data_IF_999590980824
#
_entry.id   IF_999590980824
#
_cell.length_a   1.000
_cell.length_b   1.000
_cell.length_c   1.000
_cell.angle_alpha   90.00
_cell.angle_beta   90.00
_cell.angle_gamma   90.00
#
_symmetry.space_group_name_H-M   'P 1'
#
loop_
_entity.id
_entity.type
_entity.pdbx_description
1 polymer ?
#
# COMPACT_ATOMS: atom_id res chain seq x y z
N UNK A 1 -15.23 2.94 21.81
CA UNK A 1 -15.04 3.56 20.79
C UNK A 1 -12.78 3.50 20.53
N UNK A 2 -12.14 3.29 21.52
CA UNK A 2 -11.12 2.68 21.38
C UNK A 2 -10.44 1.69 21.03
N UNK A 3 -11.92 0.71 22.06
CA UNK A 3 -11.90 -1.18 21.20
C UNK A 3 -12.36 -1.24 20.20
N UNK A 4 -13.09 -0.36 19.47
CA UNK A 4 -13.85 -0.55 17.95
C UNK A 4 -12.71 -0.45 17.05
N UNK A 5 -11.79 0.35 17.21
CA UNK A 5 -10.50 0.85 16.58
C UNK A 5 -10.15 -0.31 16.11
N UNK A 6 -9.56 -1.06 17.39
CA UNK A 6 -8.14 -2.08 17.61
C UNK A 6 -9.12 -3.41 16.76
N UNK A 7 -10.18 -3.70 16.83
CA UNK A 7 -10.57 -4.73 16.12
C UNK A 7 -10.74 -4.99 14.94
N UNK A 8 -10.70 -3.87 14.05
CA UNK A 8 -10.78 -3.42 12.89
C UNK A 8 -9.37 -3.74 12.23
N UNK A 9 -8.35 -3.61 12.76
CA UNK A 9 -7.19 -4.00 12.66
C UNK A 9 -6.62 -5.50 12.59
N UNK A 10 -7.25 -6.28 13.51
CA UNK A 10 -7.04 -7.71 14.10
C UNK A 10 -8.16 -8.24 12.69
N UNK A 11 -8.83 -7.91 12.51
CA UNK A 11 -9.74 -8.66 11.41
C UNK A 11 -8.67 -9.17 10.02
N UNK A 12 -7.96 -7.58 9.61
CA UNK A 12 -6.83 -7.92 8.39
C UNK A 12 -5.88 -9.34 8.97
N UNK A 13 -5.39 -9.03 10.02
CA UNK A 13 -4.21 -9.85 10.06
C UNK A 13 -4.54 -11.37 9.69
N UNK A 14 -5.63 -11.77 10.72
CA UNK A 14 -6.19 -13.20 10.46
C UNK A 14 -6.87 -13.90 9.43
N UNK A 15 -7.42 -13.00 8.71
CA UNK A 15 -7.90 -13.19 7.38
C UNK A 15 -6.72 -13.13 6.30
N UNK A 16 -5.14 -13.27 6.73
CA UNK A 16 -3.81 -12.94 6.05
C UNK A 16 -3.10 -14.21 6.24
N UNK A 17 -3.25 -14.49 7.42
CA UNK A 17 -2.65 -16.07 7.60
C UNK A 17 -3.25 -17.54 7.78
N UNK A 18 -4.70 -17.27 6.72
CA UNK A 18 -5.14 -18.50 5.82
C UNK A 18 -5.20 -18.60 4.81
N UNK A 19 -4.60 -17.28 4.10
CA UNK A 19 -3.75 -18.04 2.41
C UNK A 19 -2.76 -18.66 2.20
N UNK A 20 -2.05 -19.14 3.21
CA UNK A 20 -0.57 -20.29 2.72
C UNK A 20 -1.06 -21.16 3.62
N UNK A 21 -1.25 -22.22 2.63
CA UNK A 21 -1.57 -23.89 3.26
C UNK A 21 -1.90 -24.54 1.57
N UNK A 22 -1.04 -25.32 1.00
CA UNK A 22 -1.47 -26.42 -0.12
C UNK A 22 -0.01 -26.51 -1.07
N UNK A 23 0.25 -27.61 -1.08
CA UNK A 23 1.44 -28.26 -1.87
C UNK A 23 2.51 -28.75 -1.68
N UNK A 24 2.23 -29.89 -1.50
CA UNK A 24 3.11 -31.13 -1.78
C UNK A 24 4.15 -31.07 -1.61
N UNK A 25 4.86 -32.25 -0.73
CA UNK A 25 5.77 -33.64 -1.24
C UNK A 25 7.55 -32.93 -1.47
N UNK A 26 8.60 -33.71 -0.39
CA UNK A 26 9.08 -35.07 -0.38
C UNK A 26 10.20 -34.77 0.67
N UNK A 27 10.48 -35.81 1.65
CA UNK A 27 11.10 -36.61 2.09
C UNK A 27 12.80 -36.40 1.71
N UNK A 28 13.14 -36.22 3.16
CA UNK A 28 14.20 -37.07 4.42
C UNK A 28 14.87 -36.84 5.56
N UNK A 29 14.62 -37.91 6.02
CA UNK A 29 15.53 -37.74 7.34
C UNK A 29 16.75 -37.33 8.04
N UNK A 30 16.68 -37.00 8.90
CA UNK A 30 17.42 -37.83 10.50
C UNK A 30 17.20 -36.25 11.37
N UNK A 31 16.64 -36.64 12.40
CA UNK A 31 16.89 -35.91 14.06
C UNK A 31 18.12 -35.88 14.86
N UNK A 32 18.71 -35.02 15.59
CA UNK A 32 18.14 -35.32 16.90
C UNK A 32 17.60 -34.25 17.82
N UNK A 33 17.20 -34.92 18.71
CA UNK A 33 16.29 -34.06 19.91
C UNK A 33 17.02 -33.12 20.50
N UNK A 34 16.30 -31.88 21.39
CA UNK A 34 16.26 -31.62 22.39
C UNK A 34 16.13 -29.55 22.47
N UNK A 35 14.50 -29.86 21.97
CA UNK A 35 14.00 -28.19 22.56
C UNK A 35 12.26 -28.28 22.87
N UNK A 36 11.77 -29.08 23.31
CA UNK A 36 10.23 -29.69 23.21
C UNK A 36 9.52 -28.93 24.24
N UNK A 37 10.47 -27.70 25.67
CA UNK A 37 9.49 -27.30 26.28
C UNK A 37 8.83 -25.82 26.01
N UNK A 38 9.76 -25.21 25.43
CA UNK A 38 9.83 -23.75 25.39
C UNK A 38 9.06 -23.34 24.05
N UNK A 39 8.67 -24.64 23.13
CA UNK A 39 7.68 -24.30 21.86
C UNK A 39 6.39 -24.09 22.55
N UNK A 40 6.02 -25.00 23.70
CA UNK A 40 4.87 -25.44 23.82
C UNK A 40 3.83 -24.34 24.51
N UNK A 41 5.12 -23.50 25.25
CA UNK A 41 4.83 -22.67 26.33
C UNK A 41 4.47 -21.11 25.17
N UNK A 42 4.97 -20.84 23.74
CA UNK A 42 5.11 -20.24 23.01
C UNK A 42 3.46 -20.18 22.30
N UNK A 43 3.62 -21.35 21.61
CA UNK A 43 1.66 -21.60 21.41
C UNK A 43 0.77 -21.51 21.93
N UNK A 44 1.09 -21.77 23.25
CA UNK A 44 -0.06 -21.81 24.08
C UNK A 44 -0.20 -19.93 24.77
N UNK A 45 0.82 -19.26 24.65
CA UNK A 45 0.62 -18.00 24.63
C UNK A 45 -0.19 -17.04 23.49
N UNK A 46 0.64 -17.58 22.14
CA UNK A 46 -0.27 -17.03 21.07
C UNK A 46 -1.77 -17.77 20.78
N UNK A 47 -1.82 -18.94 20.93
CA UNK A 47 -3.15 -19.15 20.84
C UNK A 47 -4.22 -18.51 21.82
N UNK A 48 -3.74 -18.11 22.90
CA UNK A 48 -4.82 -17.37 24.22
C UNK A 48 -4.67 -16.00 23.78
N UNK A 49 -3.87 -15.47 22.68
CA UNK A 49 -3.55 -14.03 22.75
C UNK A 49 -4.50 -13.81 21.42
N UNK A 50 -4.79 -15.28 20.42
CA UNK A 50 -5.57 -15.03 19.14
C UNK A 50 -7.01 -15.36 19.79
N UNK A 51 -7.35 -16.03 20.53
CA UNK A 51 -8.60 -16.53 20.95
C UNK A 51 -9.27 -15.33 21.56
N UNK A 52 -8.30 -14.22 22.28
CA UNK A 52 -8.90 -12.97 23.06
C UNK A 52 -9.23 -11.87 21.86
N UNK A 53 -8.74 -11.85 21.12
CA UNK A 53 -8.32 -10.92 20.06
C UNK A 53 -9.89 -11.29 18.59
N UNK A 54 -9.91 -13.10 18.85
CA UNK A 54 -10.99 -13.24 18.02
C UNK A 54 -12.48 -12.80 18.93
N UNK A 55 -12.21 -13.09 20.07
CA UNK A 55 -13.73 -12.73 20.87
C UNK A 55 -14.21 -11.17 20.94
N UNK A 56 -13.38 -10.14 20.86
CA UNK A 56 -12.98 -8.58 20.54
C UNK A 56 -13.67 -8.36 19.22
N UNK A 57 -12.92 -9.15 18.46
CA UNK A 57 -13.39 -8.70 16.43
C UNK A 57 -14.98 -9.19 16.86
N UNK A 58 -15.07 -10.04 17.32
CA UNK A 58 -16.66 -10.91 17.36
C UNK A 58 -17.79 -9.99 17.98
N UNK A 59 -17.01 -9.56 19.08
CA UNK A 59 -17.86 -8.53 20.15
C UNK A 59 -18.24 -6.97 19.11
N UNK A 60 -17.48 -6.40 18.61
CA UNK A 60 -16.99 -5.37 17.60
C UNK A 60 -17.87 -5.29 16.70
N UNK A 61 -17.87 -6.24 15.87
CA UNK A 61 -18.48 -6.59 14.86
C UNK A 61 -19.78 -6.56 15.12
N UNK A 62 -20.17 -7.18 16.06
CA UNK A 62 -21.49 -7.57 16.68
C UNK A 62 -22.50 -5.62 16.73
N UNK A 63 -21.28 -4.95 17.73
CA UNK A 63 -22.04 -3.30 17.91
C UNK A 63 -21.97 -2.51 16.57
N UNK A 64 -20.76 -2.68 15.76
CA UNK A 64 -20.82 -1.87 14.60
C UNK A 64 -22.04 -2.80 13.80
N UNK A 65 -22.72 -3.74 13.50
CA UNK A 65 -23.68 -4.59 12.86
C UNK A 65 -25.23 -3.57 13.43
N UNK A 66 -25.08 -3.53 14.82
CA UNK A 66 -26.37 -2.83 15.50
C UNK A 66 -26.37 -1.69 15.63
N UNK A 67 -25.18 -0.68 15.25
CA UNK A 67 -24.79 0.55 14.74
C UNK A 67 -25.66 1.46 13.59
N UNK A 68 -25.96 0.33 12.93
CA UNK A 68 -26.50 1.04 11.45
C UNK A 68 -25.18 0.36 9.95
N UNK A 69 -26.02 1.08 9.06
CA UNK A 69 -24.98 1.45 7.46
C UNK A 69 -23.39 2.17 7.93
N UNK A 70 -22.72 1.69 7.56
CA UNK A 70 -21.35 2.08 7.19
C UNK A 70 -21.40 2.80 5.26
N UNK A 71 -20.24 3.12 5.33
CA UNK A 71 -20.35 3.58 3.80
C UNK A 71 -18.15 3.88 4.05
N UNK A 72 -18.23 3.18 2.80
CA UNK A 72 -16.73 3.11 2.47
C UNK A 72 -16.63 3.34 0.82
N UNK A 73 -15.71 4.30 1.66
CA UNK A 73 -15.19 5.43 -0.07
C UNK A 73 -13.90 5.01 -0.44
N UNK A 74 -13.20 4.60 -1.41
CA UNK A 74 -12.49 4.49 -2.15
C UNK A 74 -11.91 5.60 -3.13
N UNK A 75 -10.76 5.69 -3.49
CA UNK A 75 -10.03 6.79 -4.37
C UNK A 75 -10.60 6.38 -5.70
N UNK A 76 -10.79 5.17 -5.98
CA UNK A 76 -11.32 4.89 -7.38
C UNK A 76 -11.32 3.05 -7.29
N UNK A 77 -11.93 2.04 -7.81
CA UNK A 77 -12.20 0.87 -8.29
C UNK A 77 -11.01 0.59 -8.95
N UNK A 78 -10.68 1.38 -10.03
CA UNK A 78 -9.91 0.98 -11.43
C UNK A 78 -8.43 0.48 -10.41
N UNK A 79 -8.28 0.69 -9.73
CA UNK A 79 -6.55 0.31 -9.23
C UNK A 79 -6.36 -0.98 -8.73
N UNK A 80 -5.45 -1.80 -9.66
CA UNK A 80 -5.48 -3.41 -9.13
C UNK A 80 -5.52 -3.45 -7.88
N UNK A 81 -4.50 -3.14 -6.82
CA UNK A 81 -4.28 -3.51 -5.28
C UNK A 81 -5.55 -2.89 -4.43
N UNK A 82 -5.99 -1.72 -4.56
CA UNK A 82 -7.40 -0.87 -4.19
C UNK A 82 -8.37 -2.17 -4.30
N UNK A 83 -8.93 -2.66 -5.72
CA UNK A 83 -9.84 -3.65 -5.94
C UNK A 83 -9.43 -5.05 -5.52
N UNK A 84 -8.44 -5.76 -5.05
CA UNK A 84 -7.89 -6.53 -3.53
C UNK A 84 -8.18 -6.46 -2.85
N UNK A 85 -8.20 -5.03 -1.75
CA UNK A 85 -8.35 -4.56 -0.94
C UNK A 85 -9.95 -4.17 -0.50
N UNK A 86 -10.72 -3.74 -1.55
CA UNK A 86 -12.13 -3.51 -1.31
C UNK A 86 -12.80 -5.33 -1.22
N UNK A 87 -12.46 -5.66 -2.24
CA UNK A 87 -12.76 -7.55 -2.28
C UNK A 87 -12.46 -8.16 -0.88
N UNK A 88 -11.31 -7.98 -0.36
CA UNK A 88 -11.41 -8.56 0.99
C UNK A 88 -11.88 -7.70 1.75
N UNK A 89 -12.40 -6.41 2.37
CA UNK A 89 -12.85 -6.06 3.05
C UNK A 89 -14.64 -6.12 2.85
N UNK A 90 -15.10 -6.13 1.57
CA UNK A 90 -16.44 -6.93 1.40
C UNK A 90 -16.93 -7.86 2.04
N UNK A 91 -16.09 -8.94 1.55
CA UNK A 91 -16.23 -10.46 2.07
C UNK A 91 -16.50 -10.62 4.16
N UNK A 92 -15.16 -9.63 4.67
CA UNK A 92 -15.24 -9.10 6.09
C UNK A 92 -16.42 -8.35 6.09
N UNK A 93 -17.11 -7.83 5.97
CA UNK A 93 -18.19 -7.16 6.41
C UNK A 93 -19.32 -7.90 6.25
N UNK A 94 -19.46 -8.61 4.93
CA UNK A 94 -20.34 -9.72 4.72
C UNK A 94 -20.46 -10.79 5.69
N UNK A 95 -19.69 -11.37 6.05
CA UNK A 95 -19.05 -12.55 6.94
C UNK A 95 -19.47 -12.24 8.63
N UNK A 96 -19.16 -10.68 8.89
CA UNK A 96 -19.70 -10.24 10.25
C UNK A 96 -20.93 -9.85 10.26
N UNK A 97 -21.76 -9.53 9.05
CA UNK A 97 -23.27 -9.16 9.07
C UNK A 97 -23.32 -7.83 8.82
N UNK A 98 -22.02 -6.87 8.48
CA UNK A 98 -22.26 -5.14 8.43
C UNK A 98 -22.76 -4.97 7.44
N UNK A 99 -24.07 -4.08 7.66
CA UNK A 99 -24.71 -3.42 6.39
C UNK A 99 -23.45 -2.33 5.71
N UNK A 100 -23.13 -2.04 4.62
CA UNK A 100 -22.01 -1.22 4.03
C UNK A 100 -22.79 -0.22 2.42
N UNK A 101 -22.46 0.64 2.00
CA UNK A 101 -22.48 1.06 1.24
C UNK A 101 -20.83 1.71 0.74
N UNK A 102 -20.58 0.96 -0.43
CA UNK A 102 -19.14 1.51 -1.26
C UNK A 102 -19.74 2.59 -2.12
N UNK A 103 -18.04 3.47 -2.47
CA UNK A 103 -18.44 4.25 -3.18
C UNK A 103 -16.88 4.81 -4.04
N UNK A 104 -17.05 4.49 -5.06
CA UNK A 104 -16.11 5.00 -6.45
C UNK A 104 -15.94 6.72 -6.39
N UNK A 105 -14.88 6.75 -5.64
CA UNK A 105 -14.73 8.17 -5.92
C UNK A 105 -13.92 8.68 -7.59
N UNK A 106 -13.86 8.00 -8.20
CA UNK A 106 -13.31 7.84 -9.58
C UNK A 106 -12.19 8.56 -10.13
N UNK A 107 -10.87 8.85 -8.57
CA UNK A 107 -9.55 9.67 -8.85
C UNK A 107 -10.64 10.98 -8.76
N UNK A 108 -11.92 11.53 -7.79
CA UNK A 108 -12.10 13.10 -8.09
C UNK A 108 -12.11 13.21 -6.32
N UNK A 109 -11.47 13.97 -5.86
CA UNK A 109 -11.69 14.80 -4.75
C UNK A 109 -13.11 15.20 -4.15
N UNK A 110 -13.37 16.09 -5.41
CA UNK A 110 -14.86 16.73 -5.56
C UNK A 110 -15.48 16.26 -5.48
N UNK A 111 -16.41 14.32 -5.99
CA UNK A 111 -16.63 13.71 -6.53
C UNK A 111 -16.92 13.33 -4.72
N UNK A 112 -15.74 12.50 -3.77
CA UNK A 112 -15.22 11.81 -2.68
C UNK A 112 -16.30 12.60 -1.64
N UNK A 113 -16.16 14.31 -1.79
CA UNK A 113 -16.53 15.15 -0.96
C UNK A 113 -17.74 15.34 -0.83
N UNK A 114 -18.41 14.74 -1.82
CA UNK A 114 -20.08 14.90 -2.19
C UNK A 114 -20.74 13.58 -1.84
N UNK A 115 -19.87 12.25 -2.14
CA UNK A 115 -20.28 11.05 -1.68
C UNK A 115 -20.25 11.39 0.33
N UNK A 116 -19.05 11.80 0.92
CA UNK A 116 -18.88 12.07 1.89
C UNK A 116 -20.13 12.92 2.95
N UNK A 117 -20.83 13.87 1.54
CA UNK A 117 -22.09 14.60 2.44
C UNK A 117 -22.76 13.58 2.21
N UNK A 118 -23.21 12.73 1.05
CA UNK A 118 -24.51 12.24 0.99
C UNK A 118 -24.47 11.37 1.76
N UNK A 119 -23.74 10.21 2.22
CA UNK A 119 -23.23 9.08 3.19
C UNK A 119 -23.79 9.47 4.77
N UNK A 120 -23.62 11.17 5.11
CA UNK A 120 -23.84 11.74 6.33
C UNK A 120 -25.54 11.75 6.23
N UNK A 121 -25.50 12.48 5.17
CA UNK A 121 -27.11 12.41 5.05
C UNK A 121 -27.87 11.37 5.06
N UNK A 122 -27.76 10.37 4.36
CA UNK A 122 -28.38 9.06 4.78
C UNK A 122 -28.12 8.73 6.19
N UNK A 123 -27.35 9.19 6.88
CA UNK A 123 -27.19 8.49 8.19
C UNK A 123 -25.62 7.11 8.18
N UNK A 124 -25.18 7.08 7.50
CA UNK A 124 -24.22 6.52 7.84
C UNK A 124 -23.74 6.51 9.60
N UNK A 125 -23.33 5.04 9.86
CA UNK A 125 -22.86 5.41 11.35
C UNK A 125 -20.85 5.56 11.03
N UNK A 126 -20.64 5.58 10.35
CA UNK A 126 -19.11 4.80 10.17
C UNK A 126 -18.81 5.69 8.73
N UNK A 127 -17.97 6.18 8.57
CA UNK A 127 -17.03 6.61 7.13
C UNK A 127 -15.72 6.04 7.23
N UNK A 128 -15.44 4.77 6.35
CA UNK A 128 -13.81 4.38 5.71
C UNK A 128 -13.68 4.89 4.83
N UNK A 129 -12.65 5.62 4.64
CA UNK A 129 -12.18 6.34 3.52
C UNK A 129 -10.46 6.59 3.08
N UNK A 130 -10.51 5.72 1.94
CA UNK A 130 -9.38 5.55 1.06
C UNK A 130 -9.41 7.33 0.60
N UNK A 131 -8.47 8.21 0.77
CA UNK A 131 -8.79 9.59 0.21
C UNK A 131 -8.35 9.10 -1.34
N UNK A 132 -8.66 10.62 -2.00
CA UNK A 132 -8.58 10.98 -3.39
C UNK A 132 -7.25 11.67 -3.70
N UNK A 133 -7.20 12.76 -2.50
CA UNK A 133 -5.81 13.53 -2.51
C UNK A 133 -5.25 13.28 -0.99
N UNK A 134 -4.31 13.15 -1.53
CA UNK A 134 -3.30 12.55 -0.26
C UNK A 134 -2.38 13.39 -0.08
N UNK A 135 -1.67 14.33 -0.90
CA UNK A 135 -0.56 15.29 -1.32
C UNK A 135 -0.40 16.21 -0.43
N UNK A 136 -1.67 16.76 0.67
CA UNK A 136 -1.93 17.07 1.16
C UNK A 136 -3.17 17.40 2.31
N UNK A 137 -2.67 17.74 3.98
CA UNK A 137 -4.22 17.53 4.48
C UNK A 137 -5.28 18.17 4.04
N UNK A 138 -5.48 18.85 3.18
CA UNK A 138 -7.02 19.63 3.43
C UNK A 138 -7.97 18.96 3.09
N UNK A 139 -8.11 17.78 1.66
CA UNK A 139 -9.00 16.61 2.45
C UNK A 139 -8.99 15.59 3.02
N UNK A 140 -8.51 15.50 4.16
CA UNK A 140 -8.90 14.76 5.28
C UNK A 140 -9.65 15.43 6.49
N UNK A 141 -8.90 17.06 6.43
CA UNK A 141 -9.40 18.14 7.35
C UNK A 141 -11.32 18.33 6.78
N UNK A 142 -11.49 18.31 5.54
CA UNK A 142 -12.43 18.92 5.03
C UNK A 142 -13.51 17.33 5.12
N UNK A 143 -13.23 16.35 5.05
CA UNK A 143 -13.90 14.85 5.40
C UNK A 143 -13.65 15.18 7.28
N UNK A 144 -13.36 15.34 8.09
CA UNK A 144 -13.02 15.26 9.44
C UNK A 144 -14.05 16.50 9.86
N UNK A 145 -14.11 17.69 9.43
CA UNK A 145 -15.13 18.81 10.17
C UNK A 145 -16.47 18.29 9.59
N UNK A 146 -16.72 17.85 8.53
CA UNK A 146 -17.98 17.52 7.82
C UNK A 146 -19.06 15.98 8.97
N UNK A 147 -17.59 14.82 9.56
CA UNK A 147 -18.07 14.08 10.42
C UNK A 147 -18.60 14.62 11.83
N UNK A 148 -17.56 15.36 11.85
CA UNK A 148 -17.50 16.22 13.65
C UNK A 148 -18.56 16.45 14.07
N UNK A 149 -19.31 17.46 12.98
CA UNK A 149 -20.49 17.99 12.97
C UNK A 149 -21.28 17.39 13.22
N UNK A 150 -21.86 15.96 12.59
CA UNK A 150 -22.52 15.04 13.23
C UNK A 150 -22.13 14.20 14.10
N UNK A 151 -20.82 14.00 14.15
CA UNK A 151 -20.15 13.08 15.52
C UNK A 151 -20.21 11.48 15.06
N UNK A 152 -19.62 11.38 13.78
CA UNK A 152 -19.76 10.42 12.74
C UNK A 152 -18.06 9.78 13.12
N UNK A 153 -17.67 8.72 13.39
CA UNK A 153 -16.59 8.27 13.18
C UNK A 153 -16.06 8.42 12.00
N UNK A 154 -15.06 8.34 11.83
CA UNK A 154 -14.21 8.05 10.42
C UNK A 154 -12.73 7.53 10.79
N UNK A 155 -12.48 6.26 9.95
CA UNK A 155 -11.31 5.41 9.36
C UNK A 155 -10.90 6.13 8.11
N UNK A 156 -9.88 6.54 8.17
CA UNK A 156 -8.73 6.87 7.05
C UNK A 156 -8.03 5.61 6.73
N UNK A 157 -8.06 4.96 5.50
CA UNK A 157 -7.19 3.50 5.57
C UNK A 157 -6.22 4.12 4.07
N UNK A 158 -5.13 3.18 4.16
CA UNK A 158 -4.48 2.98 3.25
C UNK A 158 -3.28 4.27 2.87
N UNK A 159 -4.00 5.23 2.43
CA UNK A 159 -3.01 6.34 1.66
C UNK A 159 -3.15 7.27 3.21
N UNK A 160 -2.17 7.74 3.43
CA UNK A 160 -1.47 8.23 4.89
C UNK A 160 -1.97 9.43 5.14
N UNK A 161 -2.63 10.30 6.29
CA UNK A 161 -3.13 11.12 6.70
C UNK A 161 -2.22 11.81 7.89
N UNK A 162 -1.59 12.89 8.32
CA UNK A 162 -1.40 13.52 9.03
C UNK A 162 -1.63 13.47 10.00
N UNK A 163 -0.98 13.04 11.43
CA UNK A 163 -1.09 12.79 12.64
C UNK A 163 -1.91 13.87 13.93
N UNK A 164 -1.93 15.30 13.28
CA UNK A 164 -2.31 16.27 13.35
C UNK A 164 -3.59 16.35 12.99
N UNK A 165 -3.68 15.22 11.76
CA UNK A 165 -4.79 15.81 11.35
C UNK A 165 -5.94 15.04 11.64
N UNK A 166 -5.66 13.25 12.06
CA UNK A 166 -6.59 12.37 12.96
C UNK A 166 -6.52 12.54 14.34
N UNK A 167 -6.01 13.35 15.12
CA UNK A 167 -5.72 13.84 16.50
C UNK A 167 -6.60 14.92 16.42
N UNK A 168 -6.80 15.81 15.48
CA UNK A 168 -8.19 16.65 15.35
C UNK A 168 -9.32 16.15 15.93
N UNK A 169 -9.41 14.98 15.94
CA UNK A 169 -10.99 14.51 16.30
C UNK A 169 -11.03 13.18 17.03
N UNK A 170 -11.40 12.75 18.16
CA UNK A 170 -11.52 12.03 19.28
C UNK A 170 -11.73 10.43 18.55
N UNK A 171 -12.37 10.61 17.56
CA UNK A 171 -13.11 9.01 16.52
C UNK A 171 -12.80 9.01 15.36
N UNK A 172 -11.73 9.98 15.24
CA UNK A 172 -10.84 9.73 13.92
C UNK A 172 -9.59 8.74 14.18
N UNK A 173 -9.00 8.07 13.09
CA UNK A 173 -8.33 7.03 12.87
C UNK A 173 -7.64 6.63 12.05
N UNK A 174 -6.35 6.53 11.43
CA UNK A 174 -5.82 6.36 10.10
C UNK A 174 -5.32 4.42 10.32
N UNK A 175 -5.69 3.62 9.49
CA UNK A 175 -5.10 2.45 9.48
C UNK A 175 -4.32 2.17 7.76
N UNK A 176 -3.30 1.83 8.26
CA UNK A 176 -2.24 1.86 7.12
C UNK A 176 -0.97 1.11 7.44
N UNK A 177 -0.42 0.64 6.53
CA UNK A 177 1.43 0.25 6.87
C UNK A 177 2.34 1.51 7.12
N UNK A 178 3.54 1.07 7.32
CA UNK A 178 4.43 1.80 7.63
C UNK A 178 5.01 2.41 6.34
N UNK A 179 5.01 3.26 5.53
CA UNK A 179 5.42 3.61 4.43
C UNK A 179 6.60 4.19 4.10
N UNK A 180 7.72 4.25 5.04
CA UNK A 180 8.94 4.51 5.07
C UNK A 180 9.40 2.65 4.93
N UNK A 181 9.10 1.83 5.97
CA UNK A 181 9.27 0.34 5.34
C UNK A 181 8.83 0.08 4.42
N UNK A 182 7.96 0.27 3.76
CA UNK A 182 7.49 -0.32 1.98
C UNK A 182 8.72 0.18 1.21
N UNK A 183 9.02 1.36 1.16
CA UNK A 183 10.53 1.89 0.64
C UNK A 183 11.64 0.85 0.33
N UNK A 184 12.16 1.15 1.88
CA UNK A 184 13.13 0.00 2.43
C UNK A 184 13.18 -1.10 1.84
N UNK A 185 12.00 -1.78 2.10
CA UNK A 185 11.87 -3.20 1.71
C UNK A 185 11.90 -3.39 0.12
N UNK A 186 11.41 -2.52 -0.58
CA UNK A 186 11.51 -2.44 -2.38
C UNK A 186 12.80 -2.40 -2.72
N UNK A 187 13.62 -1.09 -2.05
CA UNK A 187 14.88 -0.93 -2.26
C UNK A 187 16.23 -2.28 -1.56
N UNK A 188 15.77 -3.07 -0.63
CA UNK A 188 16.59 -4.01 -0.47
C UNK A 188 16.12 -4.83 -1.68
N UNK A 189 15.22 -5.21 -1.84
CA UNK A 189 14.70 -6.44 -2.69
C UNK A 189 15.41 -6.28 -3.79
N UNK A 190 15.29 -5.09 -4.65
CA UNK A 190 15.75 -4.30 -5.91
C UNK A 190 17.67 -4.60 -5.89
N UNK A 191 17.86 -4.11 -4.73
CA UNK A 191 19.58 -4.44 -4.57
C UNK A 191 19.89 -5.83 -4.81
N UNK A 192 19.33 -6.77 -4.08
CA UNK A 192 19.66 -8.41 -3.44
C UNK A 192 19.20 -9.33 -4.60
N UNK A 193 18.40 -8.63 -5.87
CA UNK A 193 18.37 -9.14 -6.81
C UNK A 193 19.13 -8.78 -8.18
N UNK A 194 19.58 -7.57 -8.12
CA UNK A 194 20.40 -6.96 -8.98
C UNK A 194 21.60 -7.84 -8.78
N UNK A 195 22.32 -7.91 -7.29
CA UNK A 195 23.51 -8.66 -6.79
C UNK A 195 23.61 -10.12 -7.20
N UNK A 196 22.56 -10.82 -7.73
CA UNK A 196 22.11 -12.13 -8.18
C UNK A 196 22.41 -12.16 -9.43
N UNK A 197 22.06 -11.35 -10.20
CA UNK A 197 21.55 -11.06 -12.10
C UNK A 197 22.04 -9.93 -12.45
N UNK A 198 23.00 -9.74 -11.76
CA UNK A 198 24.05 -8.31 -12.17
C UNK A 198 24.41 -8.05 -13.66
N UNK A 199 24.78 -9.69 -14.35
CA UNK A 199 25.39 -9.34 -15.70
C UNK A 199 24.43 -9.99 -17.04
N UNK A 200 23.38 -10.41 -16.26
CA UNK A 200 21.90 -10.38 -17.33
C UNK A 200 20.98 -9.53 -17.44
N UNK A 201 21.19 -8.16 -16.23
CA UNK A 201 20.62 -6.70 -15.65
C UNK A 201 21.19 -5.93 -16.94
N UNK A 202 22.55 -5.90 -16.54
CA UNK A 202 23.60 -4.54 -17.39
C UNK A 202 23.41 -5.47 -18.67
N UNK A 203 22.53 -4.94 -19.51
CA UNK A 203 22.27 -5.40 -20.98
C UNK A 203 23.61 -4.55 -22.55
N UNK A 204 23.73 -3.43 -21.76
CA UNK A 204 25.22 -3.14 -22.24
C UNK A 204 26.57 -3.58 -21.98
N UNK A 205 26.88 -3.84 -20.46
CA UNK A 205 27.60 -4.21 -20.54
C UNK A 205 28.63 -3.19 -19.79
N UNK A 206 28.11 -2.04 -19.60
CA UNK A 206 28.80 -0.95 -19.10
C UNK A 206 29.48 -0.45 -17.55
N UNK A 207 28.68 -1.79 -16.94
CA UNK A 207 29.07 -2.21 -15.48
C UNK A 207 28.37 -0.92 -14.66
N UNK A 208 27.31 -0.72 -15.12
CA UNK A 208 26.13 -0.16 -14.15
C UNK A 208 25.49 0.03 -15.29
N UNK A 209 23.90 -0.03 -13.97
CA UNK A 209 22.24 -0.47 -14.14
C UNK A 209 21.86 0.88 -14.09
N UNK A 210 21.41 0.88 -15.52
CA UNK A 210 20.51 2.19 -15.97
C UNK A 210 18.77 2.40 -15.44
N UNK A 211 18.15 3.15 -15.17
CA UNK A 211 17.02 2.73 -14.22
C UNK A 211 16.05 4.38 -14.67
N UNK A 212 14.54 3.92 -14.70
CA UNK A 212 13.45 4.90 -14.35
C UNK A 212 12.67 4.78 -13.31
N UNK A 213 12.01 5.85 -12.92
CA UNK A 213 11.23 6.08 -10.94
C UNK A 213 10.19 6.24 -12.21
N UNK A 214 9.18 5.80 -11.58
CA UNK A 214 8.12 6.57 -11.73
C UNK A 214 6.94 6.67 -10.04
N UNK A 215 6.87 8.18 -10.53
CA UNK A 215 6.44 8.66 -9.31
C UNK A 215 5.09 8.40 -9.12
N UNK A 216 3.92 8.34 -8.13
CA UNK A 216 2.50 8.49 -8.33
C UNK A 216 1.79 9.39 -8.03
N UNK A 217 2.40 10.49 -7.04
CA UNK A 217 2.18 11.50 -6.89
C UNK A 217 2.90 12.62 -5.76
N UNK A 218 3.02 13.64 -6.51
CA UNK A 218 3.45 14.53 -4.99
C UNK A 218 3.17 14.64 -3.85
N UNK A 219 3.92 15.21 -2.78
CA UNK A 219 3.75 15.18 -1.68
C UNK A 219 2.69 13.99 -0.86
N UNK A 220 2.71 12.91 -1.67
CA UNK A 220 2.70 12.30 -0.86
C UNK A 220 3.55 11.30 -0.39
N UNK A 221 3.20 11.21 0.68
CA UNK A 221 4.34 9.87 1.02
C UNK A 221 4.54 8.48 1.12
N UNK A 222 3.93 7.86 1.17
CA UNK A 222 3.99 6.93 0.07
C UNK A 222 5.05 6.41 -0.97
N UNK A 223 4.40 7.67 -1.77
CA UNK A 223 4.90 8.27 -3.10
C UNK A 223 6.36 8.66 -2.94
N UNK A 224 6.75 9.42 -1.61
CA UNK A 224 8.01 9.84 -1.31
C UNK A 224 9.21 8.92 -0.87
N UNK A 225 8.11 8.05 0.14
CA UNK A 225 9.37 6.89 0.50
C UNK A 225 9.39 5.97 -0.10
N UNK A 226 8.64 5.64 -1.46
CA UNK A 226 9.26 4.62 -2.27
C UNK A 226 10.32 5.31 -3.53
N UNK A 227 9.93 6.32 -3.88
CA UNK A 227 10.95 6.93 -4.32
C UNK A 227 12.17 6.98 -3.80
N UNK A 228 12.55 7.52 -2.97
CA UNK A 228 13.40 7.79 -2.23
C UNK A 228 14.51 6.34 -1.89
N UNK A 229 13.73 5.76 -1.09
CA UNK A 229 14.34 4.26 -0.07
C UNK A 229 13.82 3.09 -1.80
N UNK A 230 13.64 2.92 -2.60
CA UNK A 230 13.18 2.41 -3.24
C UNK A 230 15.10 2.34 -4.48
N UNK A 231 15.47 3.58 -4.57
CA UNK A 231 16.58 3.60 -5.37
C UNK A 231 17.90 3.75 -4.08
N UNK A 232 17.86 4.43 -2.85
CA UNK A 232 18.97 4.51 -1.79
C UNK A 232 19.30 2.82 -1.57
N UNK A 233 18.10 2.44 -0.98
CA UNK A 233 18.77 1.09 -0.29
C UNK A 233 18.94 0.29 -1.44
N UNK A 234 18.76 0.14 -2.54
CA UNK A 234 19.11 -0.50 -3.64
C UNK A 234 20.59 -0.17 -4.15
N UNK A 235 20.90 1.07 -4.10
CA UNK A 235 22.19 1.30 -4.12
C UNK A 235 23.47 1.11 -3.03
N UNK A 236 22.87 1.17 -1.71
CA UNK A 236 23.51 0.23 -0.57
C UNK A 236 23.66 -0.71 -0.48
N UNK A 237 22.73 -1.88 -0.92
CA UNK A 237 22.90 -3.10 -1.53
C UNK A 237 24.29 -3.29 -2.63
N UNK A 238 24.02 -2.66 -3.86
CA UNK A 238 25.17 -2.74 -4.68
C UNK A 238 26.33 -2.34 -4.25
N UNK A 239 26.48 -1.46 -3.93
CA UNK A 239 27.86 -0.81 -3.10
C UNK A 239 28.46 -1.30 -2.18
N UNK A 240 27.74 -2.13 -1.42
CA UNK A 240 28.27 -2.89 -0.06
C UNK A 240 28.77 -4.89 -1.09
N UNK A 241 28.47 -4.70 -2.36
CA UNK A 241 28.71 -5.94 -3.18
C UNK A 241 29.83 -5.60 -4.57
N UNK A 242 30.15 -4.10 -4.03
CA UNK A 242 31.50 -3.67 -5.03
C UNK A 242 30.39 -3.58 -6.04
N UNK A 243 29.22 -3.24 -6.39
CA UNK A 243 28.86 -2.71 -8.00
C UNK A 243 28.60 -1.26 -7.81
N UNK A 244 28.72 -0.69 -8.96
CA UNK A 244 28.35 0.87 -8.84
C UNK A 244 26.79 1.10 -8.38
N UNK A 245 26.32 2.00 -7.92
CA UNK A 245 24.80 2.39 -7.73
C UNK A 245 24.33 2.74 -9.32
N UNK A 246 23.05 2.34 -8.77
CA UNK A 246 21.95 2.89 -10.36
C UNK A 246 22.69 4.82 -10.60
N UNK A 247 21.82 4.19 -12.25
CA UNK A 247 22.52 5.79 -12.83
C UNK A 247 20.69 6.29 -13.76
N UNK A 248 20.46 7.26 -13.12
CA UNK A 248 18.52 7.39 -13.95
C UNK A 248 19.49 8.10 -15.25
N UNK A 249 17.88 6.96 -15.94
CA UNK A 249 18.37 7.21 -17.71
C UNK A 249 18.58 8.47 -18.15
N UNK A 250 17.80 9.60 -17.65
CA UNK A 250 18.15 11.07 -18.03
C UNK A 250 18.84 11.09 -16.72
N UNK A 251 20.60 12.73 -17.51
CA UNK A 251 21.53 12.69 -16.26
C UNK A 251 20.93 13.90 -16.49
N UNK A 252 20.12 14.99 -17.29
CA UNK A 252 19.41 15.80 -16.99
C UNK A 252 18.14 16.23 -15.73
N UNK A 253 17.49 15.29 -15.77
CA UNK A 253 16.27 15.16 -14.66
C UNK A 253 17.28 14.88 -13.21
N UNK A 254 17.21 15.87 -12.50
CA UNK A 254 18.01 15.76 -11.03
C UNK A 254 16.98 15.65 -10.46
N UNK A 255 15.67 15.50 -10.09
CA UNK A 255 14.64 15.01 -9.47
C UNK A 255 14.83 13.13 -9.19
N UNK A 256 15.51 12.84 -10.85
CA UNK A 256 15.44 11.44 -10.95
C UNK A 256 13.93 10.36 -10.40
N UNK A 257 13.17 11.15 -11.20
CA UNK A 257 11.82 10.30 -10.90
C UNK A 257 10.98 11.06 -12.31
N UNK A 258 10.23 10.11 -12.75
CA UNK A 258 8.86 11.04 -13.66
C UNK A 258 7.62 10.72 -12.66
N UNK A 259 7.44 12.03 -12.67
CA UNK A 259 5.74 11.67 -11.66
C UNK A 259 4.56 11.94 -12.79
N UNK A 260 3.34 11.08 -12.38
CA UNK A 260 2.26 10.95 -13.11
C UNK A 260 1.39 12.97 -12.47
N UNK A 261 1.47 13.18 -13.72
CA UNK A 261 1.12 14.85 -13.40
C UNK A 261 0.25 15.05 -12.73
N UNK A 262 -0.95 14.27 -13.22
CA UNK A 262 -2.67 14.06 -12.52
C UNK A 262 -2.49 13.24 -11.00
N UNK A 263 -1.36 12.94 -10.52
CA UNK A 263 -1.53 12.21 -9.41
C UNK A 263 -2.27 10.98 -9.30
N UNK A 264 -2.59 10.63 -10.28
CA UNK A 264 -3.73 9.22 -10.43
C UNK A 264 -3.25 7.77 -10.27
N UNK A 265 -1.32 7.89 -10.11
CA UNK A 265 -0.80 6.78 -9.95
C UNK A 265 -1.45 5.60 -11.41
N UNK A 266 -1.09 6.18 -12.35
CA UNK A 266 -1.94 5.48 -13.65
C UNK A 266 -0.93 4.74 -14.09
N UNK A 267 -1.21 3.51 -15.32
CA UNK A 267 -0.65 2.83 -15.96
C UNK A 267 -0.53 3.72 -17.43
N UNK A 268 -1.26 4.78 -18.04
CA UNK A 268 -1.37 5.55 -19.11
C UNK A 268 -0.10 6.57 -18.72
N UNK A 269 0.19 7.29 -17.35
CA UNK A 269 1.17 8.21 -17.40
C UNK A 269 2.70 7.16 -17.85
N UNK A 270 2.59 5.80 -16.80
CA UNK A 270 4.17 5.30 -16.98
C UNK A 270 4.07 5.08 -18.76
N UNK A 271 3.07 4.37 -19.00
CA UNK A 271 3.08 3.98 -20.97
C UNK A 271 3.44 5.11 -21.56
N UNK A 272 2.86 6.52 -21.39
CA UNK A 272 3.28 7.54 -22.01
C UNK A 272 4.69 8.23 -22.28
N UNK A 273 5.66 7.71 -20.34
CA UNK A 273 6.52 8.11 -20.44
C UNK A 273 7.47 7.17 -21.31
N UNK A 274 7.09 5.47 -20.90
CA UNK A 274 7.91 4.40 -21.36
C UNK A 274 8.09 4.88 -23.40
N UNK A 275 6.85 5.03 -24.19
CA UNK A 275 7.13 5.16 -24.90
C UNK A 275 8.14 6.41 -25.54
N UNK A 276 7.93 7.95 -25.06
CA UNK A 276 8.88 8.57 -25.14
C UNK A 276 10.56 8.01 -25.00
N UNK A 277 10.57 7.31 -24.00
CA UNK A 277 11.78 7.07 -23.32
C UNK A 277 12.51 6.23 -24.62
N UNK A 278 11.51 4.90 -24.63
CA UNK A 278 12.36 3.64 -25.38
C UNK A 278 12.30 4.97 -27.03
N UNK A 279 11.74 5.31 -27.33
CA UNK A 279 11.94 6.11 -28.98
C UNK A 279 13.59 7.06 -28.71
N UNK A 280 14.31 6.90 -27.72
CA UNK A 280 15.80 7.48 -27.57
C UNK A 280 16.89 6.65 -26.94
N UNK A 281 16.14 5.76 -26.21
CA UNK A 281 17.16 4.84 -25.12
C UNK A 281 16.76 3.65 -25.94
N UNK A 282 17.71 2.72 -26.05
CA UNK A 282 17.58 1.68 -26.83
C UNK A 282 19.34 1.01 -26.83
N UNK A 283 19.28 -0.18 -27.00
CA UNK A 283 20.07 -0.79 -27.39
C UNK A 283 21.16 -0.39 -28.73
N UNK A 284 20.49 -0.05 -30.00
CA UNK A 284 20.58 0.88 -31.09
C UNK A 284 21.70 2.06 -30.52
N UNK A 285 21.34 2.42 -29.55
CA UNK A 285 21.78 3.25 -29.02
C UNK A 285 23.25 3.85 -28.08
N UNK A 286 23.06 2.40 -27.51
CA UNK A 286 23.78 1.84 -26.58
C UNK A 286 23.78 2.71 -25.32
N UNK A 287 22.05 3.35 -25.36
CA UNK A 287 21.89 3.91 -23.76
C UNK A 287 20.53 3.78 -23.31
N UNK A 288 20.23 1.95 -23.12
CA UNK A 288 19.21 1.57 -22.77
C UNK A 288 18.58 2.03 -21.22
N UNK A 289 17.60 1.86 -21.09
CA UNK A 289 17.08 1.62 -19.78
C UNK A 289 17.09 0.11 -19.45
N UNK A 290 17.54 -0.44 -18.46
CA UNK A 290 17.82 -1.60 -17.89
C UNK A 290 17.04 -1.73 -16.77
N UNK A 291 16.24 -0.70 -15.69
CA UNK A 291 15.41 -1.33 -14.67
C UNK A 291 14.13 -0.16 -14.54
N UNK A 292 13.32 -1.13 -14.20
CA UNK A 292 11.87 0.23 -14.19
C UNK A 292 11.58 -0.22 -12.40
N UNK A 293 11.32 1.26 -11.99
CA UNK A 293 11.19 0.71 -10.19
C UNK A 293 9.60 1.79 -10.66
N UNK A 294 8.66 1.21 -10.17
CA UNK A 294 7.32 2.21 -9.84
C UNK A 294 6.92 2.11 -8.38
N UNK A 295 6.07 3.14 -7.81
CA UNK A 295 5.71 3.42 -7.07
C UNK A 295 4.52 2.55 -7.00
N UNK A 296 3.70 2.08 -7.52
CA UNK A 296 2.81 1.07 -7.65
C UNK A 296 2.39 0.41 -8.76
N UNK A 297 1.68 -0.83 -8.09
CA UNK A 297 1.26 -2.39 -9.56
C UNK A 297 1.03 -1.11 -10.88
N UNK A 298 0.07 -0.64 -11.44
CA UNK A 298 -0.78 -0.09 -12.31
C UNK A 298 0.47 0.76 -13.29
N UNK A 299 1.62 1.57 -11.84
CA UNK A 299 2.64 2.53 -13.24
C UNK A 299 3.30 1.75 -14.25
N UNK A 300 4.24 -0.20 -12.75
CA UNK A 300 5.01 -0.70 -13.28
C UNK A 300 4.19 -1.74 -14.41
N UNK A 301 3.31 -1.80 -14.70
CA UNK A 301 2.23 -2.53 -15.57
C UNK A 301 2.10 -1.80 -16.76
N UNK A 302 1.56 -0.84 -17.00
CA UNK A 302 2.14 0.19 -17.88
C UNK A 302 3.38 0.81 -18.62
N UNK A 303 4.46 0.36 -17.70
CA UNK A 303 5.55 0.68 -18.12
C UNK A 303 5.92 -0.63 -19.05
N UNK A 304 5.89 -1.79 -19.46
CA UNK A 304 5.91 -2.86 -20.01
C UNK A 304 4.63 -2.93 -21.03
N UNK A 305 3.89 -2.42 -21.07
CA UNK A 305 2.73 -2.17 -22.28
C UNK A 305 3.11 -1.57 -23.31
#
# INVERSE_FOLDING_TARGET
MKKLVSVLLAAGLVASMTACGGGDKKESAAAPAETTAAAAETTKADEKETEKVTEAVTEAAKDLADAGEISVLYYTYGDTYISSVRSALDAALDKAGIKYQDYDSNNSQTTQTEQVSTAIAKGTSLLVVNLVDSGSDDAAKNIIELAKAQSIPVIFFNRSVSEEVVSAYDKAVFVGTDYEMAGHMQGEMIGEYLVENYDTVDLNGDGQISYVMFKGQEGNAEAIARTQFGQEDADKVLEAAGKKPLAFYDASNTNKYLVDQGGLWSAAAATEYMQTILSQYSEANNNMVELVIANNDEMAIGSVT
#
